data_IF_688153428278
#
_entry.id   IF_688153428278
#
_cell.length_a   1.000
_cell.length_b   1.000
_cell.length_c   1.000
_cell.angle_alpha   90.00
_cell.angle_beta   90.00
_cell.angle_gamma   90.00
#
_symmetry.space_group_name_H-M   'P 1'
#
loop_
_entity.id
_entity.type
_entity.pdbx_description
1 polymer ?
#
# COMPACT_ATOMS: atom_id res chain seq x y z
N UNK A 1 65.90 16.54 -19.16
CA UNK A 1 66.25 16.61 -17.61
C UNK A 1 65.72 18.07 -17.63
N UNK A 2 65.74 18.78 -18.62
CA UNK A 2 64.63 19.86 -18.70
C UNK A 2 63.72 19.76 -18.73
N UNK A 3 63.26 18.96 -19.40
CA UNK A 3 61.22 18.72 -18.95
C UNK A 3 61.23 18.12 -17.73
N UNK A 4 61.86 16.92 -18.07
CA UNK A 4 61.84 16.81 -15.75
C UNK A 4 61.68 18.16 -14.84
N UNK A 5 62.19 18.76 -14.91
CA UNK A 5 61.85 19.92 -13.91
C UNK A 5 60.81 20.90 -14.07
N UNK A 6 60.26 20.88 -15.69
CA UNK A 6 59.19 21.66 -15.73
C UNK A 6 58.10 20.41 -15.51
N UNK A 7 57.87 19.45 -15.48
CA UNK A 7 57.17 18.48 -14.77
C UNK A 7 56.99 18.31 -13.26
N UNK A 8 57.95 18.76 -12.35
CA UNK A 8 58.09 18.54 -11.31
C UNK A 8 57.47 19.89 -10.58
N UNK A 9 57.82 21.08 -11.45
CA UNK A 9 56.58 22.54 -11.18
C UNK A 9 55.45 22.44 -11.49
N UNK A 10 55.00 21.44 -12.28
CA UNK A 10 53.45 21.41 -12.92
C UNK A 10 53.09 21.02 -11.95
N UNK A 11 53.48 19.74 -11.93
CA UNK A 11 53.04 18.92 -10.37
C UNK A 11 53.11 19.70 -8.92
N UNK A 12 53.44 20.11 -8.54
CA UNK A 12 53.58 20.83 -7.30
C UNK A 12 52.36 22.23 -7.57
N UNK A 13 52.39 22.88 -8.51
CA UNK A 13 51.43 23.77 -8.38
C UNK A 13 50.01 22.83 -9.00
N UNK A 14 49.68 21.93 -9.38
CA UNK A 14 48.31 20.92 -10.04
C UNK A 14 48.34 20.45 -8.31
N UNK A 15 48.89 20.18 -7.32
CA UNK A 15 48.47 19.50 -6.11
C UNK A 15 48.20 21.20 -5.23
N UNK A 16 48.54 22.08 -5.36
CA UNK A 16 48.30 23.11 -4.57
C UNK A 16 46.98 23.88 -4.83
N UNK A 17 46.50 23.84 -6.71
CA UNK A 17 45.15 24.38 -7.17
C UNK A 17 44.65 23.81 -7.46
N UNK A 18 44.97 22.58 -7.77
CA UNK A 18 43.56 21.15 -7.78
C UNK A 18 43.41 21.19 -9.65
N UNK A 19 44.72 20.34 -10.51
CA UNK A 19 43.96 20.88 -12.37
C UNK A 19 44.20 19.74 -12.49
N UNK A 20 44.71 19.31 -14.02
CA UNK A 20 44.65 18.23 -14.21
C UNK A 20 46.21 18.04 -15.00
N UNK A 21 47.00 16.85 -14.38
CA UNK A 21 48.47 16.91 -14.66
C UNK A 21 48.64 16.08 -15.64
N UNK A 22 49.31 16.30 -16.62
CA UNK A 22 49.43 14.79 -17.98
C UNK A 22 51.50 14.61 -17.60
N UNK A 23 51.41 13.65 -17.41
CA UNK A 23 52.71 13.03 -17.51
C UNK A 23 53.21 13.20 -18.91
N UNK A 24 54.60 12.87 -18.97
CA UNK A 24 55.83 12.66 -20.01
C UNK A 24 55.08 11.56 -21.20
N UNK A 25 54.48 10.71 -20.97
CA UNK A 25 53.57 9.36 -21.44
C UNK A 25 52.29 9.77 -22.32
N UNK A 26 51.47 11.17 -21.67
CA UNK A 26 50.46 11.40 -22.28
C UNK A 26 48.76 11.03 -21.01
N UNK A 27 49.72 10.81 -19.82
CA UNK A 27 48.58 10.04 -19.01
C UNK A 27 48.12 11.53 -18.17
N UNK A 28 46.28 11.53 -18.55
CA UNK A 28 45.94 12.72 -17.83
C UNK A 28 45.81 12.32 -16.19
N UNK A 29 46.30 12.97 -15.42
CA UNK A 29 45.46 12.50 -13.73
C UNK A 29 44.77 13.71 -13.45
N UNK A 30 43.75 13.51 -12.61
CA UNK A 30 43.20 14.73 -12.07
C UNK A 30 43.77 14.71 -10.06
N UNK A 31 44.38 15.83 -9.84
CA UNK A 31 45.02 16.23 -8.67
C UNK A 31 43.92 16.99 -8.12
N UNK A 32 43.57 16.14 -6.48
CA UNK A 32 42.71 17.31 -5.96
C UNK A 32 43.62 18.21 -5.81
N UNK A 33 42.58 19.51 -5.14
CA UNK A 33 43.52 20.10 -4.32
C UNK A 33 43.71 20.05 -3.14
N UNK A 34 44.91 20.58 -2.54
CA UNK A 34 45.09 20.10 -0.89
C UNK A 34 44.04 21.45 -0.03
N UNK A 35 43.53 21.22 0.67
CA UNK A 35 42.78 21.61 1.63
C UNK A 35 43.29 22.29 2.92
N UNK A 36 43.97 21.18 3.46
CA UNK A 36 44.49 21.39 4.74
C UNK A 36 46.06 22.18 5.36
N UNK A 37 46.04 22.92 6.63
CA UNK A 37 46.89 23.82 6.77
C UNK A 37 48.39 22.84 6.48
N UNK A 38 48.09 21.44 7.12
CA UNK A 38 49.38 20.99 7.34
C UNK A 38 49.87 20.15 6.25
N UNK A 39 49.01 19.87 5.43
CA UNK A 39 49.03 18.93 3.95
C UNK A 39 49.73 20.57 2.99
N UNK A 40 49.54 21.54 3.25
CA UNK A 40 49.83 22.85 2.41
C UNK A 40 50.98 23.40 2.81
N UNK A 41 51.18 22.94 4.58
CA UNK A 41 53.10 23.43 4.88
C UNK A 41 53.95 21.94 4.41
N UNK A 42 53.50 21.12 4.40
CA UNK A 42 54.46 20.09 3.22
C UNK A 42 54.85 20.08 2.05
N UNK A 43 53.67 20.63 1.16
CA UNK A 43 53.97 21.16 -0.09
C UNK A 43 54.74 22.26 -0.45
N UNK A 44 54.39 23.43 0.70
CA UNK A 44 55.16 24.12 0.70
C UNK A 44 56.78 24.17 0.97
N UNK A 45 56.96 23.23 2.12
CA UNK A 45 58.29 22.75 2.67
C UNK A 45 59.37 22.40 1.00
N UNK A 46 58.45 21.46 0.42
CA UNK A 46 58.83 20.69 -0.66
C UNK A 46 59.12 21.51 -1.73
N UNK A 47 58.41 22.34 -1.62
CA UNK A 47 58.07 23.37 -2.96
C UNK A 47 59.58 24.37 -2.65
N UNK A 48 59.83 24.54 -1.08
CA UNK A 48 61.22 25.33 -0.88
C UNK A 48 62.39 24.73 -1.43
N UNK A 49 62.82 23.73 -0.99
CA UNK A 49 63.41 22.69 -1.31
C UNK A 49 63.71 22.78 -2.61
N UNK A 50 62.56 22.52 -3.61
CA UNK A 50 63.09 22.21 -5.10
C UNK A 50 63.43 23.60 -5.52
N UNK A 51 62.83 24.86 -5.41
CA UNK A 51 63.30 26.06 -5.63
C UNK A 51 65.00 26.19 -5.46
N UNK A 52 65.25 25.70 -4.52
CA UNK A 52 67.08 26.04 -4.23
C UNK A 52 67.48 24.81 -4.96
N UNK A 53 67.39 23.65 -5.30
CA UNK A 53 67.91 22.98 -6.03
C UNK A 53 67.77 23.30 -7.63
N UNK A 54 66.92 23.75 -8.06
CA UNK A 54 66.66 23.51 -9.27
C UNK A 54 67.52 24.86 -9.86
N UNK A 55 67.82 25.86 -9.39
CA UNK A 55 68.77 27.00 -10.35
C UNK A 55 69.90 26.00 -10.23
N UNK A 56 70.57 25.01 -9.47
CA UNK A 56 72.24 24.58 -9.33
C UNK A 56 71.66 23.53 -10.24
N UNK A 57 70.75 22.90 -10.61
CA UNK A 57 70.49 21.68 -12.10
C UNK A 57 70.44 22.64 -12.96
N UNK A 58 69.92 23.61 -13.37
CA UNK A 58 69.98 24.49 -14.06
C UNK A 58 71.08 24.93 -14.94
N UNK A 59 72.08 25.40 -13.77
CA UNK A 59 73.17 25.81 -14.06
C UNK A 59 74.29 24.96 -14.39
N UNK A 60 74.20 23.59 -14.10
CA UNK A 60 75.12 22.67 -14.37
C UNK A 60 74.78 22.04 -15.66
N UNK A 61 73.39 21.85 -16.43
CA UNK A 61 72.80 21.48 -17.69
C UNK A 61 73.24 22.50 -18.59
N UNK A 62 73.29 23.76 -18.41
CA UNK A 62 73.71 25.06 -19.37
C UNK A 62 75.28 25.14 -19.55
N UNK A 63 75.95 24.31 -18.81
CA UNK A 63 77.94 24.25 -18.93
C UNK A 63 78.31 22.56 -19.11
N UNK A 64 77.48 21.93 -19.13
CA UNK A 64 77.62 20.32 -19.43
C UNK A 64 77.54 19.90 -20.50
N UNK A 65 77.04 20.70 -21.22
CA UNK A 65 76.89 19.94 -22.95
C UNK A 65 78.59 20.64 -23.64
N UNK A 66 79.15 21.48 -22.85
CA UNK A 66 80.43 21.77 -23.85
C UNK A 66 81.67 21.43 -22.76
N UNK A 67 82.36 20.59 -24.13
CA UNK A 67 83.68 19.66 -23.17
C UNK A 67 84.91 20.86 -22.91
N UNK A 68 84.74 21.67 -23.79
CA UNK A 68 85.56 23.11 -23.02
C UNK A 68 85.67 23.56 -22.12
N UNK A 69 84.45 23.60 -21.12
CA UNK A 69 84.12 24.69 -20.03
C UNK A 69 84.59 23.65 -18.82
N UNK A 70 85.05 23.85 -18.39
CA UNK A 70 85.11 23.17 -16.66
C UNK A 70 83.81 23.06 -15.72
N UNK A 71 83.06 22.14 -15.72
CA UNK A 71 81.79 22.45 -14.93
C UNK A 71 81.74 21.70 -13.49
N UNK A 72 82.97 21.11 -13.10
CA UNK A 72 83.47 20.36 -12.00
C UNK A 72 82.74 20.88 -10.72
N UNK A 73 82.94 22.38 -10.34
CA UNK A 73 82.36 22.95 -9.48
C UNK A 73 80.52 23.22 -9.30
N UNK A 74 80.49 23.04 -10.57
CA UNK A 74 78.70 23.52 -10.54
C UNK A 74 77.96 22.18 -10.19
N UNK A 75 79.16 21.17 -10.80
CA UNK A 75 78.42 19.61 -10.38
C UNK A 75 78.43 19.20 -8.93
N UNK A 76 79.83 19.39 -8.15
CA UNK A 76 79.66 19.18 -7.13
C UNK A 76 78.75 20.38 -6.04
N UNK A 77 78.16 21.37 -6.19
CA UNK A 77 77.23 22.27 -6.05
C UNK A 77 75.63 21.52 -6.13
N UNK A 78 75.78 21.15 -6.86
CA UNK A 78 74.16 20.83 -7.27
C UNK A 78 74.10 19.24 -6.90
N UNK A 79 75.20 18.27 -7.01
CA UNK A 79 75.30 17.45 -6.58
C UNK A 79 75.29 16.91 -4.75
N UNK A 80 75.68 18.46 -4.16
CA UNK A 80 75.51 18.20 -2.88
C UNK A 80 74.06 18.69 -2.19
N UNK A 81 73.33 19.83 -3.03
CA UNK A 81 72.30 20.19 -2.70
C UNK A 81 70.88 19.25 -2.83
N UNK A 82 71.27 18.69 -4.27
CA UNK A 82 70.27 17.40 -4.39
C UNK A 82 70.38 16.46 -3.41
N UNK A 83 71.53 15.82 -2.48
CA UNK A 83 71.40 15.01 -1.71
C UNK A 83 70.77 15.47 -0.25
N UNK A 84 70.79 16.52 -0.01
CA UNK A 84 69.98 17.54 1.19
C UNK A 84 68.77 17.68 0.62
N UNK A 85 68.14 18.19 -0.50
CA UNK A 85 66.72 18.43 -0.73
C UNK A 85 66.22 17.25 -1.25
N UNK A 86 66.98 16.12 -1.51
CA UNK A 86 66.08 15.35 -2.18
C UNK A 86 65.74 14.45 -0.36
N UNK A 87 66.47 14.53 0.61
CA UNK A 87 65.82 13.89 2.01
C UNK A 87 64.43 14.73 2.52
N UNK A 88 64.84 16.43 2.20
CA UNK A 88 63.81 16.79 2.97
C UNK A 88 62.53 17.43 1.84
N UNK A 89 62.95 16.92 0.53
CA UNK A 89 61.31 16.60 -0.32
C UNK A 89 60.85 15.21 -0.17
N UNK A 90 61.66 14.10 0.32
CA UNK A 90 61.04 12.91 -0.01
C UNK A 90 60.37 13.23 2.09
N UNK A 91 61.00 13.31 2.43
CA UNK A 91 60.28 13.49 4.29
C UNK A 91 58.79 14.15 4.46
N UNK A 92 58.82 15.39 3.41
CA UNK A 92 57.92 16.38 3.51
C UNK A 92 56.67 15.60 2.80
N UNK A 93 57.16 15.48 1.34
CA UNK A 93 56.16 14.25 0.59
C UNK A 93 55.68 13.00 1.63
N UNK A 94 56.47 12.81 2.17
CA UNK A 94 55.83 11.32 2.93
C UNK A 94 55.09 11.73 4.14
N UNK A 95 55.17 13.03 5.42
CA UNK A 95 54.20 13.90 5.49
C UNK A 95 52.68 14.13 5.27
N UNK A 96 52.83 14.87 3.93
CA UNK A 96 51.71 14.86 2.68
C UNK A 96 50.71 13.40 2.75
N UNK A 97 51.02 12.53 2.31
CA UNK A 97 50.89 11.28 1.88
C UNK A 97 50.44 11.48 3.31
N UNK A 98 50.98 10.93 4.63
CA UNK A 98 50.42 10.30 5.85
C UNK A 98 49.35 11.04 6.21
N UNK A 99 49.21 12.40 6.10
CA UNK A 99 47.95 13.39 6.12
C UNK A 99 46.98 13.32 5.64
N UNK A 100 46.95 13.22 3.94
CA UNK A 100 45.95 13.24 3.68
C UNK A 100 45.55 11.11 3.46
N UNK A 101 45.77 10.74 3.75
CA UNK A 101 45.25 9.15 3.70
C UNK A 101 44.40 9.40 5.50
N UNK A 102 44.91 10.11 6.18
CA UNK A 102 44.34 10.07 7.96
C UNK A 102 43.46 11.02 7.71
N UNK A 103 43.42 12.12 7.21
CA UNK A 103 42.19 12.84 6.62
C UNK A 103 40.75 12.40 5.99
N UNK A 104 41.53 11.82 4.67
CA UNK A 104 40.18 10.78 3.79
C UNK A 104 39.05 8.99 4.46
N UNK A 105 40.15 8.80 5.78
CA UNK A 105 39.90 8.36 7.03
C UNK A 105 38.85 8.70 7.79
N UNK A 106 39.04 9.45 8.44
CA UNK A 106 38.14 10.28 9.05
C UNK A 106 37.25 11.15 8.13
N UNK A 107 36.93 11.51 6.87
CA UNK A 107 35.72 11.44 6.32
C UNK A 107 35.22 10.57 5.83
N UNK A 108 35.58 9.46 5.58
CA UNK A 108 34.60 7.72 5.66
C UNK A 108 34.03 7.35 6.99
N UNK A 109 34.72 8.25 7.91
CA UNK A 109 33.72 7.42 9.21
C UNK A 109 32.50 8.77 9.23
N UNK A 110 32.70 9.82 9.10
CA UNK A 110 31.02 10.99 9.21
C UNK A 110 30.21 10.20 8.38
N UNK A 111 30.49 9.86 7.23
CA UNK A 111 29.32 9.16 6.29
C UNK A 111 28.78 8.14 6.91
N UNK A 112 29.80 7.03 7.52
CA UNK A 112 28.84 5.75 7.73
C UNK A 112 28.22 6.80 9.14
N UNK A 113 28.21 7.19 9.76
CA UNK A 113 27.33 8.06 11.11
C UNK A 113 26.05 8.19 10.29
N UNK A 114 26.17 9.35 9.08
CA UNK A 114 25.16 9.61 8.77
C UNK A 114 24.41 8.38 7.84
N UNK A 115 24.69 7.70 7.79
CA UNK A 115 23.98 6.15 7.30
C UNK A 115 23.24 5.60 7.98
N UNK A 116 23.95 5.28 9.08
CA UNK A 116 23.53 4.82 10.33
C UNK A 116 22.60 5.43 11.18
N UNK A 117 22.16 6.92 10.82
CA UNK A 117 21.37 7.46 11.35
C UNK A 117 20.07 7.47 10.20
N UNK A 118 20.66 7.71 9.03
CA UNK A 118 19.36 7.40 8.09
C UNK A 118 18.46 5.75 8.62
N UNK A 119 19.10 4.98 8.59
CA UNK A 119 18.61 3.20 8.60
C UNK A 119 17.79 3.77 10.01
N UNK A 120 18.45 4.14 11.23
CA UNK A 120 17.21 3.66 12.05
C UNK A 120 16.31 4.71 12.13
N UNK A 121 15.97 6.33 11.62
CA UNK A 121 15.22 6.88 10.84
C UNK A 121 14.26 6.30 10.05
N UNK A 122 14.71 5.33 9.21
CA UNK A 122 13.45 4.85 8.31
C UNK A 122 12.97 3.48 9.28
N UNK A 123 13.73 2.71 9.96
CA UNK A 123 13.23 2.14 10.59
C UNK A 123 12.10 2.76 12.69
N UNK A 124 12.71 3.21 12.86
CA UNK A 124 11.57 4.25 13.34
C UNK A 124 10.39 5.10 12.79
N UNK A 125 10.70 5.16 11.56
CA UNK A 125 9.66 5.53 10.88
C UNK A 125 8.51 4.65 10.55
N UNK A 126 9.12 3.49 10.15
CA UNK A 126 7.77 2.14 10.04
C UNK A 126 7.96 1.67 10.81
N UNK A 127 8.47 1.77 12.18
CA UNK A 127 7.44 1.29 13.59
C UNK A 127 6.51 2.69 13.86
N UNK A 128 6.77 3.47 13.87
CA UNK A 128 5.32 4.84 14.04
C UNK A 128 4.30 4.59 12.98
N UNK A 129 4.83 3.92 11.62
CA UNK A 129 3.74 3.79 10.85
C UNK A 129 3.13 2.50 11.11
N UNK A 130 3.46 1.11 11.35
CA UNK A 130 2.87 0.11 11.72
C UNK A 130 2.00 0.67 12.68
N UNK A 131 2.35 0.82 13.79
CA UNK A 131 1.70 1.33 15.16
C UNK A 131 0.24 2.28 15.10
N UNK A 132 0.22 3.40 14.07
CA UNK A 132 -0.38 4.04 13.83
C UNK A 132 -1.73 3.52 12.55
N UNK A 133 -1.22 2.52 11.93
CA UNK A 133 -1.92 2.12 11.02
C UNK A 133 -2.90 0.93 11.68
N UNK A 134 -2.02 -0.15 12.56
CA UNK A 134 -2.88 -1.44 13.47
C UNK A 134 -3.79 -0.17 13.84
N UNK A 135 -3.63 0.46 14.71
CA UNK A 135 -4.88 1.38 16.00
C UNK A 135 -5.94 1.64 14.92
N UNK A 136 -5.56 2.24 13.62
CA UNK A 136 -7.00 2.93 13.00
C UNK A 136 -7.36 1.69 12.66
N UNK A 137 -6.86 0.79 11.93
CA UNK A 137 -8.24 -0.62 11.84
C UNK A 137 -8.62 -1.03 12.58
N UNK A 138 -7.62 -1.40 13.78
CA UNK A 138 -8.80 -1.75 15.49
C UNK A 138 -10.09 -0.90 15.31
N UNK A 139 -9.73 0.53 15.14
CA UNK A 139 -11.14 1.24 15.38
C UNK A 139 -11.91 1.70 14.44
N UNK A 140 -11.31 1.29 13.21
CA UNK A 140 -12.78 0.83 12.06
C UNK A 140 -13.52 -0.14 12.28
N UNK A 141 -12.51 -1.25 12.39
CA UNK A 141 -13.02 -2.84 12.71
C UNK A 141 -14.20 -2.85 13.52
N UNK A 142 -13.87 -2.18 15.06
CA UNK A 142 -14.30 -1.93 15.87
C UNK A 142 -15.73 -1.37 16.12
N UNK A 143 -16.29 -0.44 15.44
CA UNK A 143 -17.09 0.33 14.52
C UNK A 143 -18.22 -0.39 13.68
N UNK A 144 -17.57 -0.99 12.80
CA UNK A 144 -18.26 -1.70 11.54
C UNK A 144 -18.88 -2.93 12.66
N UNK A 145 -17.93 -3.51 13.33
CA UNK A 145 -18.46 -5.07 13.44
C UNK A 145 -19.59 -4.45 15.10
N UNK A 146 -19.56 -3.16 15.62
CA UNK A 146 -20.65 -2.90 16.32
C UNK A 146 -21.80 -2.73 15.66
N UNK A 147 -21.71 -1.68 14.62
CA UNK A 147 -22.81 -1.69 13.98
C UNK A 147 -24.10 -3.10 12.90
N UNK A 148 -23.20 -4.13 12.75
CA UNK A 148 -23.22 -5.65 12.33
C UNK A 148 -24.23 -6.11 13.29
N UNK A 149 -23.29 -5.95 14.77
CA UNK A 149 -24.30 -6.81 15.89
C UNK A 149 -25.33 -6.25 16.14
N UNK A 150 -25.68 -4.75 16.06
CA UNK A 150 -26.79 -4.39 16.54
C UNK A 150 -27.99 -4.77 15.43
N UNK A 151 -27.92 -4.87 13.90
CA UNK A 151 -28.45 -4.89 12.74
C UNK A 151 -28.84 -6.35 12.86
N UNK A 152 -27.78 -7.48 13.56
CA UNK A 152 -28.05 -8.80 13.84
C UNK A 152 -28.89 -9.00 15.19
N UNK A 153 -28.79 -8.27 16.17
CA UNK A 153 -29.85 -8.43 17.52
C UNK A 153 -31.63 -8.06 16.57
N UNK A 154 -31.58 -6.78 16.20
CA UNK A 154 -32.73 -6.33 15.88
C UNK A 154 -33.31 -7.50 14.71
N UNK A 155 -32.36 -8.73 13.61
CA UNK A 155 -33.15 -9.39 13.08
C UNK A 155 -33.56 -10.77 14.03
N UNK A 156 -32.97 -11.04 15.10
CA UNK A 156 -33.07 -12.28 16.20
C UNK A 156 -34.46 -11.76 16.49
N UNK A 157 -34.72 -10.76 16.95
CA UNK A 157 -35.72 -10.37 18.05
C UNK A 157 -37.37 -10.31 17.18
N UNK A 158 -37.11 -9.73 16.23
CA UNK A 158 -38.01 -9.99 14.92
C UNK A 158 -39.22 -11.05 14.83
N UNK A 159 -40.31 -10.87 15.28
CA UNK A 159 -41.11 -12.48 15.61
C UNK A 159 -41.66 -13.11 14.21
N UNK A 160 -41.27 -12.08 13.00
CA UNK A 160 -41.64 -12.07 11.47
C UNK A 160 -40.91 -12.56 10.81
N UNK A 161 -40.79 -13.27 9.90
CA UNK A 161 -39.68 -13.73 8.24
C UNK A 161 -39.26 -12.38 7.81
N UNK A 162 -37.93 -11.74 7.90
CA UNK A 162 -37.68 -10.35 7.35
C UNK A 162 -35.96 -11.20 6.56
N UNK A 163 -36.65 -10.98 5.51
CA UNK A 163 -35.07 -11.10 4.38
C UNK A 163 -34.71 -10.04 3.37
N UNK A 164 -33.84 -9.92 2.71
CA UNK A 164 -33.74 -8.95 2.03
C UNK A 164 -33.20 -9.90 0.33
N UNK A 165 -33.80 -9.48 -0.73
CA UNK A 165 -33.42 -10.32 -2.06
C UNK A 165 -32.34 -9.31 -2.46
N UNK A 166 -31.49 -9.93 -3.73
CA UNK A 166 -31.15 -9.23 -4.75
C UNK A 166 -31.51 -9.44 -5.80
N UNK A 167 -31.20 -8.40 -7.01
CA UNK A 167 -31.31 -8.47 -8.46
C UNK A 167 -31.75 -9.78 -9.22
N UNK A 168 -30.86 -10.95 -8.44
CA UNK A 168 -30.66 -12.16 -8.82
C UNK A 168 -31.90 -13.08 -8.06
N UNK A 169 -32.83 -12.91 -7.49
CA UNK A 169 -33.75 -13.02 -6.90
C UNK A 169 -32.97 -13.79 -5.30
N UNK A 170 -31.83 -14.12 -5.13
CA UNK A 170 -31.15 -14.76 -4.22
C UNK A 170 -31.59 -13.77 -2.45
N UNK A 171 -31.77 -14.88 -1.48
CA UNK A 171 -31.74 -14.35 -0.47
C UNK A 171 -30.54 -13.97 0.35
N UNK A 172 -30.16 -12.60 0.92
CA UNK A 172 -29.60 -11.74 1.90
C UNK A 172 -28.96 -12.81 2.26
N UNK A 173 -27.81 -13.43 2.97
CA UNK A 173 -26.73 -13.72 4.32
C UNK A 173 -27.38 -13.86 5.71
N UNK A 174 -28.36 -12.42 5.50
CA UNK A 174 -28.53 -12.29 6.98
C UNK A 174 -30.30 -12.08 6.83
N UNK A 175 -30.97 -12.91 7.73
CA UNK A 175 -32.35 -13.03 7.81
C UNK A 175 -32.65 -12.92 9.17
N UNK A 176 -34.07 -12.97 9.49
CA UNK A 176 -34.52 -13.18 10.75
C UNK A 176 -34.49 -14.51 11.01
N UNK A 177 -34.86 -14.76 12.31
CA UNK A 177 -34.73 -16.13 12.82
C UNK A 177 -36.35 -16.74 12.80
N UNK A 178 -37.16 -16.28 13.16
CA UNK A 178 -38.57 -16.52 12.48
C UNK A 178 -38.82 -16.88 11.01
N UNK A 179 -37.98 -16.47 10.64
CA UNK A 179 -37.67 -17.03 8.47
C UNK A 179 -37.93 -18.41 8.59
N UNK A 180 -36.99 -18.95 9.31
CA UNK A 180 -36.42 -20.44 9.67
C UNK A 180 -37.83 -20.69 9.96
N UNK A 181 -38.23 -21.05 11.06
CA UNK A 181 -39.68 -21.41 11.37
C UNK A 181 -40.85 -21.37 10.44
N UNK A 182 -40.92 -19.73 10.04
CA UNK A 182 -41.94 -20.10 9.18
C UNK A 182 -42.36 -20.65 7.61
N UNK A 183 -40.81 -20.75 7.34
CA UNK A 183 -40.48 -21.43 5.52
C UNK A 183 -39.88 -22.95 6.04
N UNK A 184 -39.56 -23.26 7.46
CA UNK A 184 -39.13 -24.69 7.49
C UNK A 184 -38.25 -25.35 6.97
N UNK A 185 -37.04 -24.25 6.81
CA UNK A 185 -35.63 -24.41 5.94
C UNK A 185 -34.77 -23.82 6.86
N UNK A 186 -33.84 -24.53 7.17
CA UNK A 186 -32.75 -24.03 7.59
C UNK A 186 -31.63 -22.81 7.06
N UNK A 187 -31.06 -23.62 5.77
CA UNK A 187 -30.46 -22.80 4.82
C UNK A 187 -31.32 -21.92 3.91
N UNK A 188 -31.49 -21.02 4.25
CA UNK A 188 -32.49 -20.04 3.62
C UNK A 188 -31.20 -19.04 3.03
N UNK A 189 -29.87 -18.71 3.91
CA UNK A 189 -29.12 -17.75 3.33
C UNK A 189 -28.52 -18.35 2.03
N UNK A 190 -28.58 -16.90 1.04
CA UNK A 190 -27.90 -17.58 -0.26
C UNK A 190 -28.40 -17.84 -1.62
N UNK A 191 -29.62 -18.54 -1.01
CA UNK A 191 -30.54 -19.99 -1.78
C UNK A 191 -31.04 -18.62 -2.49
N UNK A 192 -31.58 -19.27 -3.56
CA UNK A 192 -32.26 -18.20 -4.68
C UNK A 192 -33.60 -18.62 -4.62
N UNK A 193 -34.70 -17.62 -3.87
CA UNK A 193 -35.92 -17.46 -3.49
C UNK A 193 -36.85 -18.14 -4.24
N UNK A 194 -36.58 -18.45 -5.43
CA UNK A 194 -37.93 -19.31 -6.58
C UNK A 194 -37.40 -20.75 -6.18
N UNK A 195 -36.24 -20.84 -5.55
CA UNK A 195 -35.81 -22.61 -5.30
C UNK A 195 -36.61 -22.92 -4.03
N UNK A 196 -36.20 -21.90 -2.96
CA UNK A 196 -37.29 -22.16 -1.81
C UNK A 196 -38.63 -22.15 -1.93
N UNK A 197 -39.08 -21.52 -2.98
CA UNK A 197 -40.85 -21.79 -3.20
C UNK A 197 -41.00 -22.94 -4.17
N UNK A 198 -40.34 -23.48 -4.84
CA UNK A 198 -40.54 -24.54 -5.71
C UNK A 198 -40.74 -25.76 -4.92
N UNK A 199 -42.33 -26.15 -5.70
CA UNK A 199 -42.94 -27.16 -5.47
C UNK A 199 -43.59 -27.06 -3.94
N UNK A 200 -43.52 -25.70 -3.54
CA UNK A 200 -44.55 -25.05 -2.24
C UNK A 200 -45.97 -24.51 -2.86
N UNK A 201 -45.65 -23.83 -4.37
CA UNK A 201 -46.54 -22.85 -4.33
C UNK A 201 -46.66 -23.63 -6.11
N UNK A 202 -47.91 -23.19 -6.79
CA UNK A 202 -48.12 -23.48 -8.10
C UNK A 202 -46.80 -22.97 -8.77
N UNK A 203 -46.36 -23.37 -10.51
CA UNK A 203 -45.56 -23.22 -11.02
C UNK A 203 -46.07 -21.75 -11.83
N UNK A 204 -47.24 -21.22 -11.76
CA UNK A 204 -47.87 -20.14 -12.68
C UNK A 204 -47.78 -18.89 -11.41
N UNK A 205 -47.88 -19.32 -10.34
CA UNK A 205 -47.74 -18.37 -8.76
C UNK A 205 -46.07 -17.68 -8.85
N UNK A 206 -45.13 -18.66 -9.27
CA UNK A 206 -43.94 -18.53 -9.04
C UNK A 206 -43.49 -17.71 -10.20
N UNK A 207 -43.83 -18.20 -11.48
CA UNK A 207 -43.26 -17.09 -12.90
C UNK A 207 -43.94 -15.92 -12.50
N UNK A 208 -45.00 -15.72 -12.01
CA UNK A 208 -45.62 -14.62 -11.88
C UNK A 208 -45.08 -13.11 -10.68
N UNK A 209 -44.54 -14.06 -9.86
CA UNK A 209 -43.87 -14.01 -8.32
C UNK A 209 -42.14 -13.32 -9.41
N UNK A 210 -41.58 -14.12 -9.61
CA UNK A 210 -40.43 -13.78 -10.79
C UNK A 210 -40.53 -12.10 -11.18
N UNK A 211 -41.58 -12.12 -12.18
CA UNK A 211 -41.70 -11.24 -13.08
C UNK A 211 -42.12 -9.84 -12.16
N UNK A 212 -43.03 -10.25 -11.21
CA UNK A 212 -43.38 -9.38 -10.10
C UNK A 212 -42.00 -8.35 -9.40
N UNK A 213 -41.10 -9.22 -8.93
CA UNK A 213 -39.87 -8.85 -8.46
C UNK A 213 -38.99 -8.00 -9.54
N UNK A 214 -38.98 -8.56 -10.81
CA UNK A 214 -38.43 -7.85 -11.33
C UNK A 214 -38.77 -5.80 -12.00
N UNK A 215 -40.15 -6.48 -11.80
CA UNK A 215 -40.93 -4.92 -11.72
C UNK A 215 -40.82 -3.88 -10.81
N UNK A 216 -40.34 -4.82 -9.48
CA UNK A 216 -40.03 -3.89 -7.81
C UNK A 216 -38.87 -3.48 -8.66
N UNK A 217 -37.84 -4.13 -9.61
CA UNK A 217 -36.30 -3.29 -9.79
C UNK A 217 -36.36 -1.96 -10.47
N UNK A 218 -37.43 -1.96 -11.60
CA UNK A 218 -37.94 -0.99 -12.04
C UNK A 218 -38.11 0.28 -11.94
N UNK A 219 -37.01 1.50 -11.64
CA UNK A 219 -37.48 2.78 -11.21
C UNK A 219 -38.60 3.38 -11.82
N UNK A 220 -38.99 2.99 -13.04
CA UNK A 220 -39.86 3.69 -13.81
C UNK A 220 -41.63 3.39 -13.37
N UNK A 221 -41.62 2.25 -12.44
CA UNK A 221 -43.08 1.33 -11.81
C UNK A 221 -43.17 2.27 -10.55
N UNK A 222 -44.63 2.82 -10.22
CA UNK A 222 -44.62 2.97 -8.89
C UNK A 222 -45.00 1.94 -7.88
N UNK A 223 -44.31 2.04 -6.98
CA UNK A 223 -44.61 0.99 -5.98
C UNK A 223 -45.84 0.63 -5.33
N UNK A 224 -46.60 1.78 -4.75
CA UNK A 224 -48.08 1.63 -4.58
C UNK A 224 -48.88 0.90 -5.32
N UNK A 225 -48.57 0.70 -6.99
CA UNK A 225 -49.62 0.06 -7.99
C UNK A 225 -49.05 -1.29 -8.09
N UNK A 226 -47.84 -1.61 -7.79
CA UNK A 226 -47.05 -2.60 -7.85
C UNK A 226 -47.67 -4.10 -6.27
N UNK A 227 -47.71 -3.05 -4.78
CA UNK A 227 -48.23 -3.78 -4.07
C UNK A 227 -49.75 -3.99 -4.11
N UNK A 228 -50.45 -3.30 -5.14
CA UNK A 228 -51.59 -3.88 -4.99
C UNK A 228 -51.71 -5.00 -6.49
N UNK A 229 -51.18 -5.77 -6.93
CA UNK A 229 -50.68 -6.66 -7.63
C UNK A 229 -49.40 -7.82 -7.43
N UNK A 230 -49.66 -8.07 -5.98
CA UNK A 230 -48.62 -8.87 -5.64
C UNK A 230 -49.32 -10.07 -5.62
N UNK A 231 -48.60 -10.81 -6.52
CA UNK A 231 -49.21 -12.53 -6.44
C UNK A 231 -49.06 -13.81 -5.35
N UNK A 232 -48.14 -13.03 -3.99
CA UNK A 232 -48.29 -13.75 -3.00
C UNK A 232 -48.59 -13.07 -1.93
N UNK A 233 -49.28 -12.37 -1.97
CA UNK A 233 -50.89 -12.35 -0.91
C UNK A 233 -51.44 -13.02 -0.58
N UNK A 234 -51.09 -13.31 0.84
CA UNK A 234 -51.98 -15.12 1.54
C UNK A 234 -51.97 -16.28 0.60
N UNK A 235 -50.91 -16.59 0.14
CA UNK A 235 -50.91 -18.10 -0.36
C UNK A 235 -50.53 -19.06 0.72
N UNK A 236 -51.15 -19.99 0.25
CA UNK A 236 -50.69 -21.41 0.95
C UNK A 236 -49.54 -21.90 0.62
N UNK A 237 -48.64 -22.15 1.81
CA UNK A 237 -47.29 -23.01 1.24
C UNK A 237 -47.87 -24.42 1.85
N UNK A 238 -47.03 -25.22 0.80
CA UNK A 238 -47.08 -27.08 1.38
C UNK A 238 -45.88 -26.92 1.68
N UNK A 239 -45.48 -27.99 2.87
CA UNK A 239 -44.03 -27.98 3.44
C UNK A 239 -43.36 -29.12 2.91
N UNK A 240 -42.34 -29.07 2.59
CA UNK A 240 -41.69 -30.22 1.01
C UNK A 240 -41.12 -31.55 2.36
N UNK A 241 -41.41 -31.61 3.54
CA UNK A 241 -40.89 -32.03 4.44
C UNK A 241 -41.61 -33.52 4.20
N UNK A 242 -41.34 -34.96 4.11
CA UNK A 242 -42.50 -35.85 3.89
C UNK A 242 -43.01 -36.65 5.69
N UNK A 243 -43.08 -35.60 6.45
CA UNK A 243 -44.02 -35.80 7.20
C UNK A 243 -45.72 -35.50 6.64
N UNK A 244 -46.19 -36.28 6.31
CA UNK A 244 -47.72 -36.67 5.86
C UNK A 244 -48.74 -36.09 7.06
N UNK A 245 -48.39 -35.15 8.42
CA UNK A 245 -49.65 -34.80 8.93
C UNK A 245 -48.96 -33.63 9.55
N UNK A 246 -49.76 -32.97 8.71
CA UNK A 246 -50.39 -31.23 9.20
C UNK A 246 -49.96 -30.42 9.57
N UNK A 247 -49.62 -29.31 8.74
CA UNK A 247 -49.49 -27.69 8.53
C UNK A 247 -49.28 -27.10 7.91
N UNK A 248 -50.41 -27.22 6.39
CA UNK A 248 -50.41 -26.28 5.50
C UNK A 248 -51.02 -24.37 6.35
N UNK A 249 -49.71 -23.77 6.23
CA UNK A 249 -49.59 -22.44 6.77
C UNK A 249 -49.62 -21.31 5.44
N UNK A 250 -50.83 -20.85 5.65
CA UNK A 250 -51.08 -19.67 5.10
C UNK A 250 -50.52 -18.29 5.16
N UNK A 251 -49.56 -17.68 4.26
CA UNK A 251 -48.26 -17.10 4.59
C UNK A 251 -48.71 -15.56 3.77
N UNK A 252 -48.39 -14.01 4.42
CA UNK A 252 -48.72 -12.96 3.54
C UNK A 252 -47.07 -12.65 3.52
N UNK A 253 -46.79 -12.00 1.86
CA UNK A 253 -45.57 -11.87 1.85
C UNK A 253 -45.14 -10.40 1.30
N UNK A 254 -45.03 -9.42 1.82
CA UNK A 254 -45.17 -7.80 1.41
C UNK A 254 -43.46 -7.43 1.24
N UNK A 255 -43.53 -6.79 -0.16
CA UNK A 255 -42.13 -6.45 -0.57
C UNK A 255 -41.97 -4.74 -0.05
N UNK A 256 -40.75 -4.51 0.45
CA UNK A 256 -40.50 -2.98 -0.32
C UNK A 256 -39.36 -2.73 -0.84
N UNK A 257 -39.08 -1.46 -1.33
CA UNK A 257 -38.40 -1.24 -1.56
C UNK A 257 -36.75 -0.33 -0.60
N UNK A 258 -35.68 -1.18 -0.91
CA UNK A 258 -34.65 -0.27 -0.33
C UNK A 258 -34.13 0.82 -1.14
N UNK A 259 -33.78 1.94 -0.94
CA UNK A 259 -32.85 2.78 -1.66
C UNK A 259 -31.80 2.96 -1.08
N UNK A 260 -30.98 3.31 -1.83
CA UNK A 260 -29.23 3.89 -1.67
C UNK A 260 -29.20 5.13 -2.67
N UNK A 261 -29.22 6.10 -2.57
CA UNK A 261 -28.48 7.10 -3.37
C UNK A 261 -29.35 7.21 -4.43
N UNK A 262 -30.58 7.51 -4.41
CA UNK A 262 -31.69 7.58 -5.45
C UNK A 262 -31.72 6.46 -6.67
N UNK A 263 -31.02 5.22 -6.06
CA UNK A 263 -30.91 3.78 -6.87
C UNK A 263 -31.71 2.69 -5.82
N UNK A 264 -32.77 1.70 -6.44
CA UNK A 264 -33.16 0.58 -5.70
C UNK A 264 -31.84 -0.09 -5.40
N UNK A 265 -31.19 -0.72 -4.07
CA UNK A 265 -30.21 -1.30 -3.93
C UNK A 265 -30.91 -2.81 -3.90
N UNK A 266 -32.05 -3.04 -2.60
CA UNK A 266 -32.13 -4.05 -2.59
C UNK A 266 -33.96 -4.12 -2.28
N UNK A 267 -34.37 -5.50 -1.85
CA UNK A 267 -35.91 -5.32 -1.90
C UNK A 267 -35.98 -5.97 -0.61
N UNK A 268 -36.40 -5.25 0.55
CA UNK A 268 -36.86 -6.28 2.18
C UNK A 268 -38.41 -6.72 1.55
N UNK A 269 -38.45 -7.99 1.85
CA UNK A 269 -39.72 -9.26 2.63
C UNK A 269 -39.87 -9.47 4.04
N UNK A 270 -41.11 -8.54 4.01
CA UNK A 270 -41.32 -9.55 5.28
C UNK A 270 -42.85 -10.66 5.19
N UNK A 271 -42.19 -11.87 5.73
CA UNK A 271 -43.29 -12.96 5.85
C UNK A 271 -44.03 -12.97 6.87
N UNK A 272 -45.67 -12.93 7.12
CA UNK A 272 -46.37 -13.17 8.12
C UNK A 272 -47.22 -14.13 7.88
N UNK A 273 -46.94 -14.86 9.01
CA UNK A 273 -47.83 -16.21 9.12
C UNK A 273 -49.44 -15.98 9.49
N UNK A 274 -50.53 -15.89 8.50
CA UNK A 274 -51.56 -15.63 8.44
C UNK A 274 -52.51 -17.12 8.59
N UNK A 275 -52.04 -18.13 8.93
CA UNK A 275 -53.40 -19.65 9.07
C UNK A 275 -54.34 -18.95 9.81
N UNK A 276 -53.87 -18.72 11.22
CA UNK A 276 -55.12 -18.35 12.06
C UNK A 276 -55.84 -17.74 11.87
N UNK A 277 -55.50 -16.59 11.01
CA UNK A 277 -56.39 -15.73 10.51
C UNK A 277 -57.52 -15.81 9.72
N UNK A 278 -57.12 -16.69 8.36
CA UNK A 278 -57.53 -17.47 7.94
C UNK A 278 -58.91 -18.59 7.58
N UNK A 279 -58.15 -19.24 8.67
CA UNK A 279 -58.81 -20.14 9.28
C UNK A 279 -59.92 -19.40 10.09
N UNK A 280 -59.93 -18.58 10.41
CA UNK A 280 -60.84 -18.03 11.18
C UNK A 280 -62.08 -17.60 10.53
N UNK A 281 -61.68 -17.07 9.35
CA UNK A 281 -62.60 -16.01 8.30
C UNK A 281 -63.30 -17.61 7.36
N UNK A 282 -62.63 -18.37 7.33
CA UNK A 282 -63.20 -19.61 6.43
C UNK A 282 -64.02 -20.05 7.41
N UNK A 283 -63.99 -20.82 8.89
CA UNK A 283 -64.90 -20.61 10.21
C UNK A 283 -66.39 -19.73 9.95
N UNK A 284 -66.17 -18.36 9.79
CA UNK A 284 -66.87 -17.86 9.86
C UNK A 284 -68.23 -17.92 8.31
N UNK A 285 -67.31 -17.92 7.41
CA UNK A 285 -68.40 -17.60 6.11
C UNK A 285 -68.53 -19.37 6.18
N UNK A 286 -68.81 -20.68 6.68
CA UNK A 286 -68.99 -21.95 6.98
C UNK A 286 -70.25 -21.42 7.62
N UNK A 287 -70.24 -20.77 8.71
CA UNK A 287 -71.33 -20.68 9.37
C UNK A 287 -72.22 -19.98 9.00
N UNK A 288 -71.64 -18.38 8.39
CA UNK A 288 -72.61 -17.78 7.93
C UNK A 288 -73.40 -18.30 6.82
N UNK A 289 -72.93 -19.32 5.71
CA UNK A 289 -73.77 -19.82 4.78
C UNK A 289 -74.43 -21.07 5.30
N UNK A 290 -73.97 -21.77 6.39
CA UNK A 290 -75.63 -22.09 7.03
C UNK A 290 -76.31 -21.92 7.42
N UNK A 291 -76.03 -20.73 7.83
CA UNK A 291 -77.18 -19.99 8.43
C UNK A 291 -78.39 -19.33 7.72
N UNK A 292 -77.66 -18.57 6.22
CA UNK A 292 -78.57 -18.83 5.27
C UNK A 292 -79.14 -19.91 4.60
N UNK A 293 -78.64 -20.92 4.51
CA UNK A 293 -79.08 -22.59 3.93
C UNK A 293 -80.43 -22.61 4.98
N UNK A 294 -80.20 -22.25 6.48
CA UNK A 294 -81.11 -22.88 7.47
C UNK A 294 -82.48 -22.23 7.32
N UNK A 295 -82.50 -20.64 6.56
CA UNK A 295 -83.23 -19.60 6.62
C UNK A 295 -83.87 -19.80 5.89
N UNK A 296 -83.68 -20.79 4.55
CA UNK A 296 -84.13 -20.76 3.22
C UNK A 296 -84.65 -22.24 2.90
N UNK A 297 -84.82 -23.22 3.65
CA UNK A 297 -85.65 -24.09 3.93
C UNK A 297 -86.70 -24.54 5.10
#
# INVERSE_FOLDING_TARGET
MESNTQEIDQLLISMREGSKYTDAAGTVYNIPSIKTAGELAALEEAREEWNTLKPLIVNYLETAGDIRIDSSDELALAYEQAKTSSLLINDSLDNLTRDVFSNAERQANTIRLIQALGVVAIFAYFLIFVFFFVRRLRETDAEAFAARRETQEIMETVNTGLFLLDKDLNIGQQHSRALNSIVGSDRLAGENFTNVLRGRISDKDLKTTQQFIEQLYNPRVKEKLVDSLNPLHKVMLHNSSDDKGLNNRFLDFKFSRVYEDKDIARILVNVNDVSDAVYLEQRLEKNARKTICRLRC
#
